data_IF_063380603964
#
_entry.id   IF_063380603964
#
_cell.length_a   1.000
_cell.length_b   1.000
_cell.length_c   1.000
_cell.angle_alpha   90.00
_cell.angle_beta   90.00
_cell.angle_gamma   90.00
#
_symmetry.space_group_name_H-M   'P 1'
#
loop_
_entity.id
_entity.type
_entity.pdbx_description
1 polymer ?
#
# COMPACT_ATOMS: atom_id res chain seq x y z
N UNK A 1 -30.72 -58.64 -31.13
CA UNK A 1 -30.10 -58.31 -29.27
C UNK A 1 -29.18 -56.92 -29.62
N UNK A 2 -29.14 -55.63 -29.76
CA UNK A 2 -28.18 -54.67 -29.84
C UNK A 2 -27.71 -54.51 -28.36
N UNK A 3 -26.61 -55.01 -28.58
CA UNK A 3 -25.61 -54.69 -26.77
C UNK A 3 -25.86 -53.39 -26.18
N UNK A 4 -26.35 -52.85 -25.06
CA UNK A 4 -26.43 -52.27 -24.51
C UNK A 4 -25.40 -51.15 -24.26
N UNK A 5 -24.11 -52.00 -23.94
CA UNK A 5 -22.90 -51.18 -24.20
C UNK A 5 -22.57 -49.65 -24.53
N UNK A 6 -23.03 -49.64 -26.15
CA UNK A 6 -22.83 -48.31 -26.79
C UNK A 6 -23.14 -47.38 -26.02
N UNK A 7 -24.30 -47.46 -25.23
CA UNK A 7 -25.29 -46.07 -24.97
C UNK A 7 -25.00 -45.76 -23.27
N UNK A 8 -24.37 -46.83 -22.55
CA UNK A 8 -23.91 -46.70 -21.48
C UNK A 8 -22.10 -45.84 -21.64
N UNK A 9 -21.18 -46.29 -22.66
CA UNK A 9 -20.11 -45.49 -22.91
C UNK A 9 -20.48 -44.29 -23.24
N UNK A 10 -21.60 -43.79 -23.93
CA UNK A 10 -21.95 -42.62 -24.69
C UNK A 10 -22.08 -41.95 -23.40
N UNK A 11 -22.60 -42.28 -22.17
CA UNK A 11 -23.43 -41.88 -21.50
C UNK A 11 -22.33 -41.66 -20.62
N UNK A 12 -21.14 -42.39 -20.65
CA UNK A 12 -20.32 -42.06 -19.68
C UNK A 12 -18.93 -41.09 -20.06
N UNK A 13 -18.92 -41.17 -21.18
CA UNK A 13 -17.91 -39.88 -22.48
C UNK A 13 -18.92 -38.52 -21.93
N UNK A 14 -20.22 -38.40 -21.79
CA UNK A 14 -20.69 -37.31 -22.06
C UNK A 14 -20.97 -36.78 -20.57
N UNK A 15 -20.70 -37.76 -19.87
CA UNK A 15 -20.75 -37.25 -18.39
C UNK A 15 -19.29 -37.08 -17.58
N UNK A 16 -18.18 -37.30 -18.34
CA UNK A 16 -16.56 -36.92 -18.21
C UNK A 16 -16.39 -35.52 -18.94
N UNK A 17 -16.75 -35.32 -20.19
CA UNK A 17 -17.26 -33.82 -20.52
C UNK A 17 -17.36 -33.07 -19.70
N UNK A 18 -18.61 -33.06 -19.55
CA UNK A 18 -19.25 -32.30 -18.77
C UNK A 18 -19.05 -32.18 -17.54
N UNK A 19 -18.06 -33.18 -16.34
CA UNK A 19 -16.94 -32.83 -15.44
C UNK A 19 -15.76 -32.40 -15.82
N UNK A 20 -15.18 -33.01 -16.63
CA UNK A 20 -14.36 -31.44 -16.96
C UNK A 20 -14.38 -30.05 -17.44
N UNK A 21 -15.52 -30.07 -18.12
CA UNK A 21 -15.72 -28.37 -18.64
C UNK A 21 -16.59 -27.82 -17.13
N UNK A 22 -17.04 -28.09 -16.18
CA UNK A 22 -17.27 -27.85 -14.58
C UNK A 22 -16.17 -27.73 -14.23
N UNK A 23 -14.38 -28.20 -14.31
CA UNK A 23 -13.30 -28.16 -13.65
C UNK A 23 -12.63 -27.13 -14.32
N UNK A 24 -12.87 -27.16 -15.38
CA UNK A 24 -12.12 -25.93 -16.24
C UNK A 24 -12.99 -24.80 -15.79
N UNK A 25 -14.18 -24.66 -15.54
CA UNK A 25 -14.72 -23.60 -15.44
C UNK A 25 -14.99 -23.06 -14.00
N UNK A 26 -14.47 -24.13 -13.19
CA UNK A 26 -14.38 -23.41 -11.60
C UNK A 26 -13.28 -22.44 -11.24
N UNK A 27 -14.13 -21.47 -10.83
CA UNK A 27 -13.41 -20.85 -10.17
C UNK A 27 -12.99 -21.03 -8.33
N UNK A 28 -11.76 -21.15 -8.21
CA UNK A 28 -11.25 -21.56 -6.99
C UNK A 28 -10.52 -20.79 -6.46
N UNK A 29 -11.29 -20.10 -5.19
CA UNK A 29 -10.96 -19.73 -4.16
C UNK A 29 -10.00 -19.67 -3.25
N UNK A 30 -9.01 -19.16 -3.25
CA UNK A 30 -8.17 -19.66 -1.66
C UNK A 30 -7.74 -18.57 -0.56
N UNK A 31 -8.87 -17.59 -0.95
CA UNK A 31 -8.73 -16.66 -0.09
C UNK A 31 -9.56 -16.83 1.20
N UNK A 32 -9.44 -16.04 2.17
CA UNK A 32 -10.32 -15.73 3.10
C UNK A 32 -12.13 -15.24 3.01
N UNK A 33 -12.29 -14.66 1.57
CA UNK A 33 -13.39 -14.03 1.12
C UNK A 33 -14.39 -15.13 1.01
N UNK A 34 -14.30 -16.27 0.80
CA UNK A 34 -15.09 -17.40 0.97
C UNK A 34 -15.56 -17.53 2.47
N UNK A 35 -15.23 -17.16 3.51
CA UNK A 35 -15.96 -17.00 4.87
C UNK A 35 -16.55 -15.86 5.50
N UNK A 36 -16.76 -14.70 4.14
CA UNK A 36 -17.48 -13.62 4.36
C UNK A 36 -19.10 -13.77 4.03
N UNK A 37 -19.56 -12.84 4.48
CA UNK A 37 -21.24 -13.27 4.20
C UNK A 37 -22.00 -12.75 3.06
N UNK A 38 -22.30 -13.44 2.52
CA UNK A 38 -22.63 -12.77 0.93
C UNK A 38 -23.79 -11.98 0.80
N UNK A 39 -24.25 -11.29 2.04
CA UNK A 39 -25.65 -10.13 1.76
C UNK A 39 -24.32 -8.86 2.58
N UNK A 40 -23.47 -8.12 2.93
CA UNK A 40 -23.15 -7.27 3.43
C UNK A 40 -23.41 -6.32 3.57
N UNK A 41 -23.69 -5.48 4.75
CA UNK A 41 -24.29 -4.17 4.85
C UNK A 41 -23.50 -3.22 4.25
N UNK A 42 -23.62 -1.79 3.53
CA UNK A 42 -22.51 -1.01 3.15
C UNK A 42 -20.83 -0.81 3.87
N UNK A 43 -21.42 -0.53 4.77
CA UNK A 43 -20.13 -0.47 5.58
C UNK A 43 -19.68 -1.93 5.57
N UNK A 44 -20.44 -2.90 6.20
CA UNK A 44 -19.43 -4.25 5.64
C UNK A 44 -18.91 -4.71 4.45
N UNK A 45 -19.40 -4.14 3.77
CA UNK A 45 -18.65 -4.31 2.04
C UNK A 45 -17.27 -3.70 2.02
N UNK A 46 -17.08 -1.96 2.54
CA UNK A 46 -16.37 -1.22 2.53
C UNK A 46 -15.13 -1.92 3.46
N UNK A 47 -15.65 -2.46 4.64
CA UNK A 47 -14.24 -3.68 5.41
C UNK A 47 -13.76 -4.67 4.68
N UNK A 48 -14.94 -5.27 3.76
CA UNK A 48 -14.04 -6.52 2.78
C UNK A 48 -13.19 -6.39 1.95
N UNK A 49 -13.98 -4.87 1.46
CA UNK A 49 -13.21 -4.44 0.42
C UNK A 49 -11.77 -3.97 0.63
N UNK A 50 -11.28 -3.30 2.17
CA UNK A 50 -10.26 -3.46 2.20
C UNK A 50 -9.45 -4.82 2.91
N UNK A 51 -9.89 -5.71 3.30
CA UNK A 51 -9.24 -6.70 3.57
C UNK A 51 -9.23 -7.69 2.41
N UNK A 52 -9.87 -7.74 1.49
CA UNK A 52 -9.45 -8.05 -0.19
C UNK A 52 -8.55 -7.60 -0.89
N UNK A 53 -8.44 -6.38 -0.69
CA UNK A 53 -8.17 -5.22 -2.45
C UNK A 53 -7.28 -4.20 -1.69
N UNK A 54 -7.24 -4.27 -0.01
CA UNK A 54 -6.52 -2.93 0.78
C UNK A 54 -5.43 -2.96 0.41
N UNK A 55 -4.29 -2.20 1.43
CA UNK A 55 -2.74 -1.77 1.64
C UNK A 55 -2.52 -3.12 2.05
N UNK A 56 -3.20 -3.77 3.25
CA UNK A 56 -2.96 -5.04 4.13
C UNK A 56 -3.19 -5.89 3.33
N UNK A 57 -3.71 -6.32 2.58
CA UNK A 57 -4.26 -7.61 1.99
C UNK A 57 -2.92 -7.99 0.75
N UNK A 58 -2.24 -6.96 0.74
CA UNK A 58 -0.76 -7.22 -0.26
C UNK A 58 0.23 -7.21 0.35
N UNK A 59 0.17 -7.32 1.81
CA UNK A 59 1.55 -7.09 2.15
C UNK A 59 2.25 -8.45 2.78
N UNK A 60 3.31 -8.56 2.03
CA UNK A 60 4.38 -10.06 1.83
C UNK A 60 5.24 -9.15 2.74
N UNK A 61 5.56 -10.53 4.29
CA UNK A 61 6.60 -10.11 5.25
C UNK A 61 7.43 -11.09 4.89
N UNK A 62 8.61 -11.04 4.86
CA UNK A 62 9.78 -11.62 4.41
C UNK A 62 10.79 -12.06 5.49
N UNK A 63 11.39 -13.10 6.03
CA UNK A 63 12.04 -13.41 7.15
C UNK A 63 13.59 -14.02 6.80
N UNK A 64 14.74 -13.55 6.94
CA UNK A 64 15.69 -14.24 6.54
C UNK A 64 16.53 -14.75 7.87
N UNK A 65 16.93 -15.97 7.32
CA UNK A 65 17.47 -16.85 8.30
C UNK A 65 18.69 -17.24 7.49
N UNK A 66 19.19 -17.95 8.50
CA UNK A 66 20.91 -18.50 8.03
C UNK A 66 22.25 -17.67 8.38
N UNK A 67 23.22 -18.22 8.32
CA UNK A 67 24.95 -17.24 8.49
C UNK A 67 24.66 -16.15 9.40
N UNK A 68 25.97 -15.36 9.74
CA UNK A 68 26.04 -14.11 10.56
C UNK A 68 24.91 -13.25 10.93
N UNK A 69 24.69 -12.07 11.47
CA UNK A 69 23.83 -11.33 11.58
C UNK A 69 24.69 -10.36 10.35
N UNK A 70 25.71 -10.07 10.17
CA UNK A 70 26.42 -9.18 9.35
C UNK A 70 25.57 -9.70 7.85
N UNK A 71 25.76 -10.90 7.68
CA UNK A 71 25.53 -11.51 6.10
C UNK A 71 24.35 -11.17 5.96
N UNK A 72 23.37 -11.38 7.14
CA UNK A 72 21.62 -11.24 7.33
C UNK A 72 21.33 -9.72 6.84
N UNK A 73 21.89 -8.57 7.37
CA UNK A 73 21.66 -7.19 6.75
C UNK A 73 22.01 -7.16 5.94
N UNK A 74 22.95 -7.59 5.18
CA UNK A 74 23.51 -7.17 3.74
C UNK A 74 22.51 -7.72 2.65
N UNK A 75 22.31 -8.81 2.93
CA UNK A 75 21.20 -9.95 2.11
C UNK A 75 20.00 -9.23 2.20
N UNK A 76 19.58 -9.06 3.30
CA UNK A 76 18.23 -7.83 3.58
C UNK A 76 18.07 -6.73 2.97
N UNK A 77 19.56 -5.64 2.50
CA UNK A 77 19.55 -5.09 2.05
C UNK A 77 19.47 -4.89 0.94
N UNK A 78 20.58 -5.95 0.17
CA UNK A 78 19.98 -6.02 -0.97
C UNK A 78 19.29 -6.60 -1.93
N UNK A 79 18.21 -7.38 -1.10
CA UNK A 79 16.68 -8.15 -1.37
C UNK A 79 16.25 -6.77 -1.54
N UNK A 80 15.62 -5.98 -0.92
CA UNK A 80 14.97 -4.65 -0.88
C UNK A 80 15.53 -3.79 -1.83
N UNK A 81 16.82 -3.75 -2.17
CA UNK A 81 17.22 -2.68 -3.55
C UNK A 81 16.69 -3.82 -4.96
N UNK A 82 16.81 -4.89 -4.99
CA UNK A 82 16.32 -5.69 -6.35
C UNK A 82 14.78 -5.44 -6.64
N UNK A 83 13.66 -5.90 -5.45
CA UNK A 83 12.67 -5.69 -5.23
C UNK A 83 12.13 -4.05 -5.69
N UNK A 84 12.54 -3.47 -5.12
CA UNK A 84 12.27 -1.87 -5.44
C UNK A 84 12.41 -1.32 -7.05
N UNK A 85 13.20 -1.82 -7.44
CA UNK A 85 13.87 -2.23 -9.16
C UNK A 85 12.71 -2.62 -10.55
N UNK A 86 11.57 -3.12 -9.39
CA UNK A 86 10.74 -4.63 -9.80
C UNK A 86 9.29 -3.82 -9.87
N UNK A 87 8.64 -3.26 -10.73
CA UNK A 87 7.84 -2.71 -11.19
C UNK A 87 6.51 -3.70 -10.35
N UNK A 88 6.86 -4.86 -9.96
CA UNK A 88 5.71 -5.77 -9.61
C UNK A 88 5.69 -4.93 -8.00
N UNK A 89 6.30 -3.85 -7.45
CA UNK A 89 6.10 -4.08 -6.42
C UNK A 89 5.75 -2.39 -5.99
N UNK A 90 4.84 -1.50 -5.64
CA UNK A 90 4.23 -0.25 -5.33
C UNK A 90 5.11 0.35 -4.37
N UNK A 91 5.82 -0.53 -3.03
CA UNK A 91 6.39 -0.11 -2.07
C UNK A 91 7.52 -1.05 -1.45
N UNK A 92 8.25 -0.86 -1.13
CA UNK A 92 9.43 -1.89 -0.10
C UNK A 92 10.18 -1.18 0.95
N UNK A 93 9.42 -1.61 2.89
CA UNK A 93 9.95 -1.00 3.71
C UNK A 93 10.92 -2.01 3.93
N UNK A 94 12.49 -1.68 4.33
CA UNK A 94 13.71 -2.17 5.26
C UNK A 94 13.97 -1.85 6.71
N UNK A 95 12.92 -0.87 6.94
CA UNK A 95 13.54 -0.12 8.13
C UNK A 95 14.87 1.16 7.79
N UNK A 96 15.14 1.00 6.54
CA UNK A 96 16.42 1.78 5.69
C UNK A 96 16.01 3.41 5.77
N UNK A 97 16.95 4.43 5.80
CA UNK A 97 16.67 5.58 5.84
C UNK A 97 15.95 5.93 4.54
N UNK A 98 16.06 5.47 3.46
CA UNK A 98 15.93 5.48 2.10
C UNK A 98 14.50 5.35 1.48
N UNK A 99 14.06 4.71 2.52
CA UNK A 99 12.65 4.33 2.41
C UNK A 99 11.87 5.71 3.49
N UNK A 100 12.26 6.20 4.24
CA UNK A 100 11.82 7.05 4.83
C UNK A 100 12.25 8.78 4.27
N UNK A 101 13.23 8.97 3.29
CA UNK A 101 13.33 10.18 2.51
C UNK A 101 12.26 9.67 1.65
N UNK A 102 12.36 8.78 0.80
CA UNK A 102 11.00 9.08 -0.35
C UNK A 102 9.81 9.32 0.25
N UNK A 103 9.27 8.58 0.98
CA UNK A 103 8.00 9.04 1.61
C UNK A 103 7.79 10.48 2.24
N UNK A 104 8.82 11.05 2.59
CA UNK A 104 8.98 12.58 3.16
C UNK A 104 9.74 13.21 1.92
N UNK A 105 10.01 13.26 0.63
CA UNK A 105 9.71 13.63 -0.58
C UNK A 105 8.37 13.58 -1.07
N UNK A 106 8.06 12.67 -1.20
CA UNK A 106 6.35 12.78 -1.59
C UNK A 106 5.53 13.62 -0.67
N UNK A 107 5.80 13.51 0.63
CA UNK A 107 4.84 14.39 1.21
C UNK A 107 5.10 15.72 1.24
N UNK A 108 6.46 16.24 1.06
CA UNK A 108 7.36 17.43 0.79
C UNK A 108 6.40 18.35 -0.71
N UNK A 109 6.68 17.24 -1.67
CA UNK A 109 6.17 17.89 -2.62
C UNK A 109 4.50 17.83 -2.74
N UNK A 110 3.98 16.93 -2.30
CA UNK A 110 2.39 17.33 -2.09
C UNK A 110 1.98 18.29 -0.67
N UNK A 111 2.86 18.83 -0.34
CA UNK A 111 2.16 19.37 1.23
C UNK A 111 0.82 20.74 1.62
N UNK A 112 1.55 21.00 -0.15
CA UNK A 112 -0.11 21.92 -0.21
C UNK A 112 -1.55 21.18 -0.18
N UNK A 113 -1.32 20.79 -0.42
CA UNK A 113 -2.61 19.26 -0.91
C UNK A 113 -2.95 18.19 0.09
N UNK A 114 -1.95 18.07 0.74
CA UNK A 114 -2.20 17.38 2.05
C UNK A 114 -2.55 17.94 3.45
N UNK A 115 -1.95 19.43 2.80
CA UNK A 115 -2.14 19.92 4.55
C UNK A 115 -4.28 20.59 4.76
N UNK A 116 -4.49 20.25 5.55
CA UNK A 116 -5.93 20.52 6.55
C UNK A 116 -5.81 22.05 6.67
N UNK A 117 -4.70 22.80 6.53
CA UNK A 117 -4.37 24.02 6.90
C UNK A 117 -4.36 25.27 5.71
N UNK A 118 -4.20 24.64 4.52
CA UNK A 118 -4.43 25.09 3.25
C UNK A 118 -5.49 25.85 3.09
N UNK A 119 -6.27 27.20 3.34
CA UNK A 119 -7.08 27.82 3.35
C UNK A 119 -7.06 29.25 2.16
N UNK A 120 -8.05 29.26 1.65
CA UNK A 120 -7.73 30.82 0.76
C UNK A 120 -7.23 32.13 1.18
N UNK A 121 -7.72 32.24 2.42
CA UNK A 121 -7.59 33.16 3.78
C UNK A 121 -5.79 33.20 3.57
N UNK A 122 -5.19 31.84 4.17
CA UNK A 122 -4.14 31.87 4.82
C UNK A 122 -2.91 31.91 3.51
N UNK A 123 -3.43 32.18 2.26
CA UNK A 123 -2.82 33.08 0.73
C UNK A 123 -2.32 33.81 0.92
N UNK A 124 -3.49 34.71 1.67
CA UNK A 124 -3.62 35.99 1.44
C UNK A 124 -2.52 36.89 2.01
N UNK A 125 -2.23 37.92 1.74
CA UNK A 125 -1.15 39.02 2.31
C UNK A 125 -1.06 39.11 4.07
N UNK A 126 -2.45 38.92 4.49
CA UNK A 126 -2.12 39.12 6.08
C UNK A 126 -1.77 37.45 6.38
N UNK A 127 -2.68 36.39 5.86
CA UNK A 127 -2.03 35.10 6.21
C UNK A 127 -1.10 34.09 5.98
N UNK A 128 -0.32 34.49 4.87
CA UNK A 128 1.08 34.65 4.54
C UNK A 128 2.14 35.15 5.78
N UNK A 129 2.00 36.40 6.41
CA UNK A 129 2.40 37.24 6.92
C UNK A 129 2.52 36.72 8.56
N UNK A 130 1.13 35.89 9.08
CA UNK A 130 1.21 35.47 9.98
C UNK A 130 1.90 33.82 9.80
N UNK A 131 2.06 33.01 8.89
CA UNK A 131 2.33 31.82 8.66
C UNK A 131 3.83 31.56 9.04
N UNK A 132 4.42 32.75 8.09
CA UNK A 132 5.76 32.78 7.99
C UNK A 132 6.17 33.26 9.45
N UNK A 133 5.86 34.26 10.50
CA UNK A 133 5.96 34.79 11.84
C UNK A 133 6.16 33.61 12.57
N UNK A 134 5.23 32.42 12.56
CA UNK A 134 4.59 31.44 13.49
C UNK A 134 6.21 30.79 12.94
N UNK A 135 6.63 30.59 11.87
CA UNK A 135 7.42 29.69 11.34
C UNK A 135 8.91 29.68 11.54
N UNK A 136 9.05 31.38 11.64
CA UNK A 136 10.39 32.34 12.26
C UNK A 136 10.37 32.17 13.79
N UNK A 137 9.20 32.29 14.85
CA UNK A 137 9.04 31.64 16.13
C UNK A 137 9.46 30.39 15.86
N UNK A 138 9.21 29.19 15.40
CA UNK A 138 9.47 28.05 15.55
C UNK A 138 10.72 27.64 15.59
N UNK A 139 11.39 28.14 14.21
CA UNK A 139 12.91 28.59 14.22
C UNK A 139 13.74 28.71 14.97
N UNK A 140 13.14 29.12 16.57
CA UNK A 140 13.74 30.48 17.25
C UNK A 140 13.47 29.20 18.95
N UNK A 141 12.71 28.32 18.43
CA UNK A 141 12.34 26.84 19.34
C UNK A 141 13.66 25.92 19.82
N UNK A 142 13.53 25.15 20.94
CA UNK A 142 14.15 23.89 20.82
C UNK A 142 14.10 22.71 19.34
N UNK A 143 12.64 23.21 18.79
CA UNK A 143 12.49 22.36 17.99
C UNK A 143 13.05 23.03 16.47
N UNK A 144 13.44 24.24 16.45
CA UNK A 144 14.24 25.04 14.85
C UNK A 144 14.71 24.40 14.02
N UNK A 145 15.94 23.50 14.66
CA UNK A 145 16.52 22.14 13.90
C UNK A 145 16.25 21.48 13.11
N UNK A 146 14.94 21.58 13.20
CA UNK A 146 14.35 20.30 11.87
C UNK A 146 13.54 21.44 10.72
N UNK A 147 12.97 22.61 11.04
CA UNK A 147 12.53 23.84 10.45
C UNK A 147 13.96 24.07 9.61
N UNK A 148 14.72 24.33 10.05
CA UNK A 148 15.60 25.11 9.28
C UNK A 148 16.46 25.23 8.27
N UNK A 149 16.68 23.70 7.74
CA UNK A 149 17.00 22.65 6.32
C UNK A 149 15.87 23.31 5.27
N UNK A 150 14.36 23.46 5.65
CA UNK A 150 13.46 23.44 4.23
C UNK A 150 12.70 24.79 4.53
N UNK A 151 13.08 25.48 5.33
CA UNK A 151 12.13 26.66 6.03
C UNK A 151 12.17 27.49 4.52
N UNK A 152 13.23 27.62 3.60
CA UNK A 152 13.15 28.48 2.67
C UNK A 152 12.25 27.88 1.22
N UNK A 153 12.22 26.45 1.41
CA UNK A 153 11.21 26.13 0.47
C UNK A 153 9.80 25.59 1.21
N UNK A 154 9.41 25.94 2.25
CA UNK A 154 8.02 25.72 3.17
C UNK A 154 8.14 26.84 4.21
N UNK A 155 7.98 28.22 4.00
CA UNK A 155 7.79 29.48 4.84
C UNK A 155 6.37 29.35 5.74
N UNK A 156 5.67 28.65 5.56
CA UNK A 156 4.32 28.88 5.84
C UNK A 156 4.60 27.16 6.52
N UNK A 157 5.25 26.52 6.68
CA UNK A 157 5.13 25.11 7.52
C UNK A 157 4.47 23.79 7.70
N UNK A 158 4.18 24.21 6.30
CA UNK A 158 2.94 23.27 5.53
C UNK A 158 3.04 21.71 5.87
N UNK A 159 4.35 21.21 6.17
CA UNK A 159 4.93 19.98 5.80
C UNK A 159 5.23 19.35 7.47
N UNK A 160 5.25 20.64 8.55
CA UNK A 160 4.73 20.32 10.10
C UNK A 160 3.52 20.20 10.15
N UNK A 161 2.75 20.39 9.42
CA UNK A 161 1.23 20.93 9.30
C UNK A 161 0.90 19.12 8.85
N UNK A 162 1.48 18.23 8.49
CA UNK A 162 1.04 16.64 8.07
C UNK A 162 1.67 15.51 9.00
N UNK A 163 2.71 15.81 9.49
CA UNK A 163 3.73 14.98 10.18
C UNK A 163 3.28 14.60 11.71
#
# INVERSE_FOLDING_TARGET
>A
MTRPGGAATLIWAVLAIIAAAIVAHASYIADLSAFLPRSPTATQQLLIEQLRSGPAARLLLLAIEGGSGAERSQASAELARRLRADPAFVAVNNGDAASLERDREFLFAHRYQLSESVTPERFGAAGLRAAITDSLDFLASSAGALLKPVFTRDPTGEMLGIL
#
